data_IF_408545746911
#
_entry.id   IF_408545746911
#
_cell.length_a   1.000
_cell.length_b   1.000
_cell.length_c   1.000
_cell.angle_alpha   90.00
_cell.angle_beta   90.00
_cell.angle_gamma   90.00
#
_symmetry.space_group_name_H-M   'P 1'
#
loop_
_entity.id
_entity.type
_entity.pdbx_description
1 polymer ?
#
# COMPACT_ATOMS: atom_id res chain seq x y z
N UNK A 1 12.75 -0.40 -35.48
CA UNK A 1 12.85 0.14 -33.53
C UNK A 1 12.28 -0.80 -32.63
N UNK A 2 12.40 -1.78 -31.81
CA UNK A 2 12.03 -2.32 -30.97
C UNK A 2 11.53 -1.90 -30.01
N UNK A 3 10.31 -1.63 -29.42
CA UNK A 3 9.96 -0.87 -28.20
C UNK A 3 10.94 -1.60 -26.94
N UNK A 4 10.80 -0.69 -26.40
CA UNK A 4 11.89 -1.20 -25.48
C UNK A 4 10.75 -1.47 -24.18
N UNK A 5 10.36 -1.95 -24.46
CA UNK A 5 9.08 -1.99 -23.31
C UNK A 5 8.44 -3.13 -23.22
N UNK A 6 8.63 -4.60 -24.55
CA UNK A 6 8.15 -5.51 -23.81
C UNK A 6 8.77 -6.41 -22.34
N UNK A 7 7.66 -6.83 -21.65
CA UNK A 7 8.06 -7.21 -20.17
C UNK A 7 8.62 -8.82 -20.99
N UNK A 8 9.21 -9.17 -20.28
CA UNK A 8 10.12 -10.19 -19.71
C UNK A 8 9.32 -11.01 -18.60
N UNK A 9 8.96 -12.62 -18.95
CA UNK A 9 8.65 -12.93 -18.03
C UNK A 9 9.15 -14.18 -17.41
N UNK A 10 10.69 -13.77 -17.10
CA UNK A 10 11.90 -13.37 -16.18
C UNK A 10 11.72 -12.45 -15.07
N UNK A 11 11.11 -11.60 -15.46
CA UNK A 11 11.00 -10.19 -14.11
C UNK A 11 10.11 -10.54 -13.18
N UNK A 12 10.57 -9.94 -12.24
CA UNK A 12 9.90 -10.14 -10.78
C UNK A 12 9.11 -8.61 -10.51
N UNK A 13 8.19 -9.28 -10.97
CA UNK A 13 7.38 -7.57 -10.40
C UNK A 13 7.05 -7.87 -8.83
N UNK A 14 7.54 -6.42 -8.35
CA UNK A 14 7.45 -5.92 -7.20
C UNK A 14 6.34 -4.48 -6.75
N UNK A 15 5.54 -4.25 -5.70
CA UNK A 15 4.65 -3.46 -5.45
C UNK A 15 5.85 -2.18 -5.30
N UNK A 16 5.50 -1.14 -5.76
CA UNK A 16 6.53 0.43 -5.44
C UNK A 16 6.46 0.42 -3.68
N UNK A 17 7.18 1.12 -3.43
CA UNK A 17 7.42 1.26 -2.07
C UNK A 17 6.69 3.15 -1.96
N UNK A 18 5.93 3.38 -2.35
CA UNK A 18 5.32 4.17 -2.67
C UNK A 18 3.81 3.67 -2.85
N UNK A 19 3.53 2.78 -2.94
CA UNK A 19 1.83 2.51 -2.55
C UNK A 19 1.61 1.98 -1.24
N UNK A 20 0.26 1.81 -1.21
CA UNK A 20 -0.50 1.11 -0.07
C UNK A 20 -1.66 0.65 -0.46
N UNK A 21 -2.18 -0.55 0.08
CA UNK A 21 -3.47 -0.75 -0.40
C UNK A 21 -3.85 -1.85 0.78
N UNK A 22 -5.81 -1.76 0.19
CA UNK A 22 -6.55 -2.82 1.20
C UNK A 22 -7.28 -3.53 -0.10
N UNK A 23 -7.26 -5.17 0.39
CA UNK A 23 -8.41 -5.67 -0.05
C UNK A 23 -9.33 -5.52 0.00
N UNK A 24 -10.17 -5.74 -1.14
CA UNK A 24 -12.01 -5.68 -0.59
C UNK A 24 -12.15 -7.50 -0.77
N UNK A 25 -13.89 -7.75 -0.39
CA UNK A 25 -14.71 -8.81 -1.63
C UNK A 25 -14.75 -8.61 -2.90
N UNK A 26 -14.43 -7.89 -3.66
CA UNK A 26 -14.73 -7.70 -5.07
C UNK A 26 -13.47 -7.45 -5.43
N UNK A 27 -12.37 -7.21 -4.98
CA UNK A 27 -11.20 -6.88 -5.32
C UNK A 27 -9.81 -6.34 -4.41
N UNK A 28 -9.00 -5.20 -5.00
CA UNK A 28 -8.33 -4.18 -4.20
C UNK A 28 -8.63 -2.89 -4.51
N UNK A 29 -8.16 -2.37 -3.39
CA UNK A 29 -8.18 -0.74 -3.53
C UNK A 29 -6.40 -0.42 -3.47
N UNK A 30 -5.61 0.26 -4.08
CA UNK A 30 -4.57 0.18 -4.51
C UNK A 30 -4.02 2.13 -4.59
N UNK A 31 -3.80 2.56 -3.30
CA UNK A 31 -3.26 4.22 -3.37
C UNK A 31 -1.74 3.74 -3.28
N UNK A 32 -1.40 4.79 -5.05
CA UNK A 32 -0.08 5.47 -4.91
C UNK A 32 -0.05 7.07 -4.57
N UNK A 33 1.01 7.25 -3.58
CA UNK A 33 1.62 8.19 -3.13
C UNK A 33 2.60 8.64 -3.62
N UNK A 34 2.82 9.62 -4.71
CA UNK A 34 3.89 10.50 -5.38
C UNK A 34 4.12 11.53 -5.29
N UNK A 35 4.95 12.17 -5.43
CA UNK A 35 5.65 13.86 -5.41
C UNK A 35 5.43 14.52 -6.06
N UNK A 36 5.22 15.54 -6.62
CA UNK A 36 4.66 16.66 -7.97
C UNK A 36 5.08 18.57 -7.04
N UNK A 37 6.57 18.57 -7.45
CA UNK A 37 7.34 19.22 -6.77
C UNK A 37 7.14 19.39 -5.09
N UNK A 38 6.42 20.61 -4.93
CA UNK A 38 6.66 20.72 -3.23
C UNK A 38 5.27 19.81 -2.61
N UNK A 39 4.52 19.53 -3.22
CA UNK A 39 3.13 18.31 -3.06
C UNK A 39 2.83 17.25 -3.14
N UNK A 40 2.70 16.51 -2.31
CA UNK A 40 2.51 15.29 -2.38
C UNK A 40 0.91 15.09 -3.00
N UNK A 41 0.93 14.16 -4.26
CA UNK A 41 -0.08 13.55 -4.97
C UNK A 41 -0.71 12.46 -5.02
N UNK A 42 -1.93 12.16 -4.92
CA UNK A 42 -2.67 10.86 -4.81
C UNK A 42 -3.01 10.05 -6.16
N UNK A 43 -2.71 9.39 -6.27
CA UNK A 43 -3.79 8.20 -7.69
C UNK A 43 -3.81 7.35 -6.97
N UNK A 44 -5.41 6.55 -7.26
CA UNK A 44 -5.76 6.09 -7.01
C UNK A 44 -6.24 4.26 -8.15
N UNK A 45 -6.11 3.22 -7.75
CA UNK A 45 -6.58 2.13 -9.07
C UNK A 45 -7.76 1.19 -8.15
N UNK A 46 -8.50 0.46 -8.60
CA UNK A 46 -9.13 -0.70 -8.26
C UNK A 46 -8.75 -1.42 -9.50
N UNK A 47 -8.54 -2.48 -8.64
CA UNK A 47 -8.36 -3.80 -9.59
C UNK A 47 -9.55 -4.81 -9.27
N UNK A 48 -10.40 -5.89 -9.82
CA UNK A 48 -11.41 -6.89 -9.85
C UNK A 48 -10.73 -8.07 -9.00
N UNK A 49 -11.61 -9.30 -8.82
CA UNK A 49 -10.95 -9.86 -8.18
C UNK A 49 -9.57 -11.11 -8.84
N UNK A 50 -9.34 -10.97 -10.10
CA UNK A 50 -8.58 -11.38 -10.68
C UNK A 50 -7.27 -10.68 -10.84
N UNK A 51 -7.32 -9.37 -10.69
CA UNK A 51 -6.38 -8.30 -10.45
C UNK A 51 -6.13 -8.25 -9.23
N UNK A 52 -6.83 -8.58 -8.15
CA UNK A 52 -6.42 -8.81 -6.70
C UNK A 52 -5.03 -9.68 -6.53
N UNK A 53 -5.84 -11.16 -7.10
CA UNK A 53 -4.89 -12.67 -6.84
C UNK A 53 -3.67 -12.00 -8.19
N UNK A 54 -3.49 -11.30 -8.70
CA UNK A 54 -2.63 -11.26 -9.70
C UNK A 54 -1.17 -10.02 -8.83
N UNK A 55 -1.92 -9.17 -8.21
CA UNK A 55 -1.54 -8.04 -7.70
C UNK A 55 -0.70 -8.36 -5.84
N UNK A 56 -1.90 -9.48 -5.40
CA UNK A 56 -1.02 -10.41 -4.27
C UNK A 56 0.23 -11.00 -4.63
N UNK A 57 0.70 -11.76 -5.84
CA UNK A 57 1.54 -12.42 -6.21
C UNK A 57 2.71 -11.55 -6.54
N UNK A 58 2.25 -10.28 -7.11
CA UNK A 58 3.45 -9.15 -7.06
C UNK A 58 4.65 -8.75 -6.07
N UNK A 59 4.97 -9.71 -5.48
CA UNK A 59 5.90 -9.29 -4.28
C UNK A 59 6.98 -8.91 -4.53
N UNK A 60 7.79 -9.27 -5.60
CA UNK A 60 8.94 -9.30 -6.09
C UNK A 60 9.95 -10.81 -5.76
N UNK A 61 9.13 -11.90 -5.54
CA UNK A 61 10.00 -12.90 -5.19
C UNK A 61 9.29 -13.98 -6.55
N UNK A 62 8.07 -14.21 -6.82
CA UNK A 62 7.83 -14.73 -8.29
C UNK A 62 8.18 -14.10 -9.14
N UNK A 63 8.38 -14.68 -10.28
CA UNK A 63 8.49 -13.93 -11.86
C UNK A 63 6.97 -13.80 -12.35
N UNK A 64 7.10 -13.14 -13.28
CA UNK A 64 5.77 -13.07 -14.12
C UNK A 64 5.38 -14.67 -14.68
N UNK A 65 6.83 -15.48 -15.22
CA UNK A 65 5.92 -17.12 -15.42
C UNK A 65 5.48 -17.49 -14.37
N UNK A 66 5.75 -17.58 -13.14
CA UNK A 66 5.85 -18.13 -12.79
C UNK A 66 4.10 -17.53 -11.57
N UNK A 67 4.25 -16.81 -11.66
CA UNK A 67 2.79 -15.84 -11.43
C UNK A 67 1.70 -16.32 -12.09
N UNK A 68 2.17 -16.45 -13.66
CA UNK A 68 1.14 -16.88 -14.73
C UNK A 68 0.80 -18.01 -14.74
N UNK A 69 1.98 -19.42 -14.03
CA UNK A 69 1.27 -20.56 -13.94
C UNK A 69 0.63 -20.84 -12.94
N UNK A 70 1.15 -20.47 -11.73
CA UNK A 70 -0.30 -20.44 -10.55
C UNK A 70 -1.44 -19.94 -11.16
N UNK A 71 -1.74 -18.54 -11.35
CA UNK A 71 -3.02 -18.34 -11.91
C UNK A 71 -3.73 -19.07 -12.40
N UNK A 72 -3.18 -19.89 -13.39
CA UNK A 72 -3.84 -20.83 -14.62
C UNK A 72 -4.30 -22.34 -13.27
N UNK A 73 -2.94 -22.88 -12.47
CA UNK A 73 -3.30 -23.89 -12.03
C UNK A 73 -4.41 -23.24 -10.95
N UNK A 74 -4.67 -22.33 -10.52
CA UNK A 74 -5.97 -21.73 -9.92
C UNK A 74 -7.51 -21.67 -10.25
N UNK A 75 -7.15 -21.23 -11.50
CA UNK A 75 -8.09 -20.86 -12.37
C UNK A 75 -9.13 -22.16 -13.63
N UNK A 76 -8.04 -23.10 -13.93
CA UNK A 76 -8.09 -24.15 -14.59
C UNK A 76 -8.67 -23.33 -16.39
N UNK A 77 -8.10 -22.23 -16.02
CA UNK A 77 -8.04 -21.37 -17.15
C UNK A 77 -7.12 -21.95 -18.16
N UNK A 78 -7.35 -21.11 -19.96
CA UNK A 78 -6.65 -20.61 -21.04
C UNK A 78 -5.30 -20.20 -20.58
N UNK A 79 -4.30 -20.55 -20.67
CA UNK A 79 -3.15 -20.11 -20.55
C UNK A 79 -2.61 -18.63 -21.41
N UNK A 80 -2.92 -18.63 -22.30
CA UNK A 80 -2.62 -17.65 -23.24
C UNK A 80 -3.51 -16.31 -22.87
N UNK A 81 -4.84 -16.98 -22.61
CA UNK A 81 -5.85 -15.61 -22.14
C UNK A 81 -4.88 -14.66 -20.80
N UNK A 82 -4.87 -15.78 -19.77
CA UNK A 82 -4.12 -15.35 -18.80
C UNK A 82 -3.20 -14.89 -18.92
N UNK A 83 -1.84 -15.03 -19.62
CA UNK A 83 -1.10 -14.87 -19.85
C UNK A 83 -1.45 -13.16 -20.31
N UNK A 84 -2.17 -13.01 -21.29
CA UNK A 84 -2.71 -11.88 -22.03
C UNK A 84 -2.74 -10.52 -20.74
N UNK A 85 -4.03 -11.24 -19.58
CA UNK A 85 -4.58 -10.32 -18.91
C UNK A 85 -3.25 -10.30 -17.96
N UNK A 86 -2.44 -10.76 -17.23
CA UNK A 86 -1.12 -10.50 -16.56
C UNK A 86 -0.50 -9.23 -17.40
N UNK A 87 -0.02 -9.79 -18.26
CA UNK A 87 0.95 -9.06 -18.89
C UNK A 87 0.37 -7.71 -19.08
N UNK A 88 -0.88 -7.59 -19.50
CA UNK A 88 -1.53 -6.34 -19.85
C UNK A 88 -1.93 -5.36 -18.51
N UNK A 89 -2.35 -6.05 -17.19
CA UNK A 89 -2.39 -5.36 -16.21
C UNK A 89 -0.97 -4.85 -15.52
N UNK A 90 0.18 -5.62 -15.44
CA UNK A 90 1.37 -5.73 -15.48
C UNK A 90 1.91 -4.27 -16.15
N UNK A 91 1.76 -4.51 -17.16
CA UNK A 91 1.83 -3.09 -18.30
C UNK A 91 1.18 -1.79 -17.25
N UNK A 92 0.13 -1.82 -17.53
CA UNK A 92 -0.71 -0.58 -16.93
C UNK A 92 -0.21 -0.59 -15.20
N UNK A 93 0.04 -1.35 -14.71
CA UNK A 93 0.51 -1.16 -13.10
C UNK A 93 2.17 -0.60 -13.11
N UNK A 94 3.21 -1.03 -14.25
CA UNK A 94 4.67 -0.43 -14.20
C UNK A 94 4.43 1.07 -14.45
N UNK A 95 3.30 1.59 -15.69
CA UNK A 95 3.21 2.36 -16.37
C UNK A 95 2.60 3.78 -15.43
N UNK A 96 1.53 3.01 -14.52
CA UNK A 96 1.44 3.74 -13.18
C UNK A 96 2.14 4.00 -11.89
N UNK A 97 3.51 3.52 -11.93
CA UNK A 97 4.69 3.46 -10.96
C UNK A 97 4.12 2.83 -9.80
N UNK A 98 3.15 1.88 -9.68
CA UNK A 98 2.24 0.70 -9.12
C UNK A 98 3.05 -0.30 -8.72
N UNK A 99 3.70 -0.86 -9.95
CA UNK A 99 4.81 -2.24 -9.81
C UNK A 99 6.40 -1.30 -10.21
N UNK A 100 6.83 -2.03 -9.95
CA UNK A 100 8.89 -1.91 -10.43
C UNK A 100 8.85 -3.42 -10.79
N UNK A 101 9.77 -3.82 -11.63
CA UNK A 101 10.00 -4.68 -12.18
C UNK A 101 11.65 -4.99 -12.09
N UNK A 102 11.84 -5.61 -11.58
CA UNK A 102 13.03 -6.16 -11.37
C UNK A 102 13.92 -7.47 -12.14
N UNK A 103 15.18 -7.26 -11.76
CA UNK A 103 15.98 -8.37 -12.64
C UNK A 103 16.14 -9.54 -11.87
N UNK A 104 15.97 -9.66 -10.56
CA UNK A 104 15.98 -10.34 -9.44
C UNK A 104 15.27 -10.36 -8.36
N UNK A 105 15.43 -11.26 -7.27
CA UNK A 105 14.20 -11.55 -6.39
C UNK A 105 14.64 -10.25 -5.88
N UNK A 106 13.42 -9.17 -5.33
CA UNK A 106 13.62 -8.07 -4.59
C UNK A 106 12.49 -8.23 -3.90
N UNK A 107 11.76 -8.83 -2.48
CA UNK A 107 10.99 -8.68 -1.79
C UNK A 107 10.35 -7.39 -1.29
N UNK A 108 8.94 -6.91 -1.74
CA UNK A 108 8.54 -5.92 -1.23
C UNK A 108 8.25 -5.64 0.03
N UNK A 109 8.55 -4.97 0.95
CA UNK A 109 8.30 -4.46 2.20
C UNK A 109 6.88 -3.92 2.50
N UNK A 110 6.00 -4.78 2.16
CA UNK A 110 4.65 -4.38 2.69
C UNK A 110 4.08 -4.01 3.83
N UNK A 111 5.17 -5.02 5.45
CA UNK A 111 4.47 -4.94 6.40
C UNK A 111 5.04 -3.55 7.13
N UNK A 112 4.19 -3.27 7.94
CA UNK A 112 4.92 -2.62 9.39
C UNK A 112 5.31 -3.34 9.80
N UNK A 113 6.42 -2.83 10.66
CA UNK A 113 7.04 -3.98 11.77
C UNK A 113 5.70 -4.08 13.02
N UNK A 114 5.36 -5.07 13.32
CA UNK A 114 4.41 -5.84 14.38
C UNK A 114 4.36 -4.92 15.47
N UNK A 115 5.84 -4.39 16.10
CA UNK A 115 6.36 -3.98 17.50
C UNK A 115 6.27 -2.60 17.17
N UNK A 116 6.60 -2.18 15.93
CA UNK A 116 6.61 -0.43 15.79
C UNK A 116 5.32 0.04 16.99
N UNK A 117 5.84 1.47 17.39
CA UNK A 117 4.25 2.53 17.94
C UNK A 117 4.35 3.56 17.40
N UNK A 118 3.57 3.20 16.83
CA UNK A 118 3.25 4.55 16.27
C UNK A 118 2.51 5.80 17.13
N UNK A 119 3.48 6.85 16.39
CA UNK A 119 3.31 7.73 17.73
C UNK A 119 2.68 9.04 16.80
N UNK A 120 1.74 10.13 17.22
CA UNK A 120 1.62 11.19 16.49
C UNK A 120 2.85 12.32 16.68
N UNK A 121 3.11 12.61 15.14
CA UNK A 121 4.22 13.77 15.30
C UNK A 121 4.12 15.27 15.77
N UNK A 122 5.12 15.32 16.71
CA UNK A 122 4.74 17.02 17.36
C UNK A 122 4.44 17.59 17.13
N UNK A 123 4.96 18.08 15.40
CA UNK A 123 4.51 19.42 14.84
C UNK A 123 3.05 19.20 13.84
N UNK A 124 2.55 18.29 14.51
CA UNK A 124 0.93 17.91 13.84
C UNK A 124 0.08 18.29 14.97
N UNK A 125 -0.89 18.78 14.05
CA UNK A 125 -2.72 19.22 15.18
C UNK A 125 -3.43 18.66 14.48
N UNK A 126 -4.58 18.16 14.93
CA UNK A 126 -5.91 17.36 14.41
C UNK A 126 -7.13 18.52 15.13
N UNK A 127 -8.47 18.18 14.74
CA UNK A 127 -9.80 18.76 14.97
C UNK A 127 -10.48 17.97 14.58
N UNK A 128 -11.85 17.94 15.25
CA UNK A 128 -12.98 17.41 14.40
C UNK A 128 -13.57 19.10 13.36
N UNK A 129 -14.12 18.47 12.54
CA UNK A 129 -14.55 20.40 11.74
C UNK A 129 -15.87 19.38 11.45
N UNK A 130 -17.02 19.70 11.63
CA UNK A 130 -18.27 19.36 11.04
C UNK A 130 -18.16 17.47 11.32
N UNK A 131 -18.42 16.68 10.50
CA UNK A 131 -18.08 15.35 10.62
C UNK A 131 -16.71 14.61 9.88
N UNK A 132 -15.58 16.03 9.86
CA UNK A 132 -14.70 15.25 9.07
C UNK A 132 -13.17 15.27 10.36
N UNK A 133 -12.44 14.56 10.57
CA UNK A 133 -11.33 14.59 10.97
C UNK A 133 -10.07 15.38 10.19
N UNK A 134 -9.95 16.78 10.20
CA UNK A 134 -8.95 17.40 9.85
C UNK A 134 -7.40 17.36 10.70
N UNK A 135 -6.39 16.84 10.00
CA UNK A 135 -5.26 16.76 10.52
C UNK A 135 -4.13 17.81 9.19
N UNK A 136 -3.32 18.54 10.17
CA UNK A 136 -2.76 19.62 9.67
C UNK A 136 -1.24 19.16 10.62
N UNK A 137 -0.35 19.34 9.63
CA UNK A 137 1.09 18.98 9.63
C UNK A 137 1.76 20.90 9.26
N UNK A 138 2.29 21.18 10.65
CA UNK A 138 2.52 22.54 10.51
C UNK A 138 3.94 22.68 9.91
N UNK A 139 4.84 21.78 9.80
CA UNK A 139 6.08 21.77 9.41
C UNK A 139 5.99 22.30 7.68
N UNK A 140 5.06 21.33 6.63
CA UNK A 140 4.72 21.21 5.37
C UNK A 140 3.74 22.29 4.96
N UNK A 141 2.66 22.67 6.12
CA UNK A 141 1.26 23.15 5.84
C UNK A 141 0.50 22.29 4.99
N UNK A 142 0.47 21.09 4.98
CA UNK A 142 -0.48 19.97 4.29
C UNK A 142 -1.74 19.90 5.61
N UNK A 143 -2.78 19.92 4.99
CA UNK A 143 -3.91 19.85 5.21
C UNK A 143 -4.99 18.62 4.98
N UNK A 144 -5.22 17.11 5.48
CA UNK A 144 -5.87 16.38 5.30
C UNK A 144 -6.80 15.76 6.25
N UNK A 145 -7.94 15.84 5.44
CA UNK A 145 -9.16 15.65 5.87
C UNK A 145 -9.61 14.02 5.60
N UNK A 146 -10.15 13.66 6.68
CA UNK A 146 -10.43 11.72 6.75
C UNK A 146 -12.05 11.61 7.32
N UNK A 147 -12.72 11.03 6.90
CA UNK A 147 -14.05 10.47 7.59
C UNK A 147 -13.60 10.55 9.59
N UNK A 148 -14.73 10.52 10.23
CA UNK A 148 -14.53 11.10 12.45
C UNK A 148 -14.02 9.63 12.33
N UNK A 149 -14.54 8.56 11.65
CA UNK A 149 -13.87 7.26 12.21
C UNK A 149 -12.42 7.32 12.35
N UNK A 150 -11.40 7.80 11.71
CA UNK A 150 -10.40 7.95 11.31
C UNK A 150 -9.40 8.39 13.10
N UNK A 151 -10.83 9.59 13.73
CA UNK A 151 -10.06 9.78 14.75
C UNK A 151 -10.03 9.06 15.87
N UNK A 152 -10.61 8.12 15.85
CA UNK A 152 -10.08 6.67 17.71
C UNK A 152 -9.06 6.28 17.11
N UNK A 153 -8.40 5.99 15.83
CA UNK A 153 -7.18 5.22 15.27
C UNK A 153 -6.06 6.60 16.07
N UNK A 154 -6.57 7.80 15.61
CA UNK A 154 -5.27 8.62 15.84
C UNK A 154 -5.22 8.99 17.35
N UNK A 155 -6.27 8.92 17.99
CA UNK A 155 -6.32 8.92 19.67
C UNK A 155 -5.26 7.85 20.25
N UNK A 156 -5.43 6.42 19.59
CA UNK A 156 -4.59 5.26 19.72
C UNK A 156 -3.15 5.16 19.29
N UNK A 157 -3.04 5.81 18.61
CA UNK A 157 -1.37 6.37 17.94
C UNK A 157 -0.51 7.49 19.10
N UNK A 158 -0.47 6.74 19.87
CA UNK A 158 0.33 7.59 21.81
C UNK A 158 1.67 7.02 21.33
N UNK A 159 2.39 6.45 21.06
CA UNK A 159 3.38 5.70 21.11
C UNK A 159 3.60 4.42 22.19
N UNK A 160 2.13 4.39 22.73
CA UNK A 160 2.44 3.14 23.76
C UNK A 160 1.67 1.83 23.60
N UNK A 161 1.29 1.66 22.07
CA UNK A 161 0.70 0.25 21.86
C UNK A 161 1.46 0.13 20.68
N UNK A 162 1.70 -0.87 20.61
CA UNK A 162 2.41 -1.77 18.82
C UNK A 162 1.36 -2.05 18.04
N UNK A 163 2.26 -1.85 17.02
CA UNK A 163 0.67 -2.25 15.47
C UNK A 163 -0.24 -3.05 15.39
N UNK A 164 0.62 -4.62 16.18
CA UNK A 164 -0.25 -5.44 16.39
C UNK A 164 -1.18 -5.71 17.72
N UNK A 165 -0.77 -4.65 18.51
CA UNK A 165 -1.67 -4.54 19.58
C UNK A 165 -2.86 -3.75 18.85
N UNK A 166 -2.58 -2.91 18.07
CA UNK A 166 -3.72 -1.95 17.34
C UNK A 166 -4.70 -2.71 16.45
N UNK A 167 -3.91 -3.39 15.31
CA UNK A 167 -5.06 -4.48 14.52
C UNK A 167 -5.56 -5.59 15.38
N UNK A 168 -5.11 -6.60 16.72
CA UNK A 168 -5.68 -7.01 16.82
C UNK A 168 -7.19 -6.58 17.34
N UNK A 169 -6.88 -5.45 18.47
CA UNK A 169 -8.04 -4.92 18.67
C UNK A 169 -9.07 -4.49 17.81
N UNK A 170 -8.73 -4.35 16.52
CA UNK A 170 -9.62 -3.63 15.53
C UNK A 170 -10.54 -4.66 15.05
N UNK A 171 -11.97 -4.24 14.29
CA UNK A 171 -12.99 -4.95 14.06
C UNK A 171 -12.65 -5.10 12.50
N UNK A 172 -12.07 -4.84 11.92
CA UNK A 172 -11.54 -4.63 10.75
C UNK A 172 -9.95 -3.86 10.65
N UNK A 173 -9.14 -5.42 10.50
CA UNK A 173 -7.27 -5.40 10.67
C UNK A 173 -6.71 -4.98 9.22
N UNK A 174 -7.55 -4.48 8.03
CA UNK A 174 -7.06 -4.57 6.90
C UNK A 174 -6.99 -3.30 7.04
N UNK A 175 -8.70 -2.59 6.46
CA UNK A 175 -8.72 -1.19 7.05
C UNK A 175 -7.73 -0.23 8.05
N UNK A 176 -7.45 -0.41 9.28
CA UNK A 176 -6.86 -0.04 10.24
C UNK A 176 -5.25 -0.07 9.99
N UNK A 177 -4.87 -1.01 9.20
CA UNK A 177 -3.49 -1.13 8.44
C UNK A 177 -3.54 -0.26 7.26
N UNK A 178 -4.04 -0.23 7.10
CA UNK A 178 -4.37 0.64 5.46
C UNK A 178 -4.22 1.92 5.98
N UNK A 179 -4.70 2.74 6.98
CA UNK A 179 -5.16 3.84 7.58
C UNK A 179 -3.71 3.94 7.89
N UNK A 180 -2.82 2.88 8.96
CA UNK A 180 -1.87 3.48 9.53
C UNK A 180 -0.72 3.74 8.89
N UNK A 181 -0.92 2.31 7.66
CA UNK A 181 0.52 3.00 6.54
C UNK A 181 -0.25 4.31 5.67
N UNK A 182 -1.39 4.91 5.78
CA UNK A 182 -1.37 6.10 5.01
C UNK A 182 -0.83 6.76 5.98
N UNK A 183 -1.11 7.08 7.26
CA UNK A 183 -1.04 7.98 7.98
C UNK A 183 0.89 7.97 8.40
N UNK A 184 1.47 7.32 8.65
CA UNK A 184 2.80 7.21 8.49
C UNK A 184 3.56 7.77 7.40
N UNK A 185 3.31 7.29 5.89
CA UNK A 185 3.46 7.81 4.29
C UNK A 185 3.50 9.16 4.33
N UNK A 186 2.12 10.02 4.69
CA UNK A 186 2.03 11.35 4.73
C UNK A 186 2.89 12.01 5.95
N UNK A 187 3.57 11.13 6.87
CA UNK A 187 4.37 11.92 7.86
C UNK A 187 3.18 12.95 8.79
N UNK A 188 1.89 12.00 9.53
CA UNK A 188 1.41 12.36 10.02
C UNK A 188 1.73 11.55 11.52
N UNK A 189 2.15 10.40 11.49
CA UNK A 189 2.64 9.51 12.43
C UNK A 189 4.23 9.31 11.89
N UNK A 190 5.11 8.87 13.29
CA UNK A 190 5.98 7.72 12.78
C UNK A 190 5.91 7.24 13.89
N UNK A 191 6.97 5.62 13.61
CA UNK A 191 7.21 4.15 13.91
C UNK A 191 8.25 4.73 15.03
N UNK A 192 7.95 4.13 16.26
CA UNK A 192 9.06 4.12 17.29
C UNK A 192 9.66 2.74 17.73
N UNK A 193 10.42 1.81 18.41
CA UNK A 193 10.91 0.88 18.44
C UNK A 193 10.61 1.07 19.97
N UNK A 194 9.76 -0.28 20.72
CA UNK A 194 9.60 -0.12 22.21
C UNK A 194 10.72 -0.14 22.96
N UNK A 195 11.95 -0.39 22.38
CA UNK A 195 13.21 -0.23 22.72
C UNK A 195 13.87 0.67 23.48
N UNK A 196 13.58 1.99 23.26
CA UNK A 196 14.35 3.28 23.23
C UNK A 196 13.93 3.62 24.35
N UNK A 197 13.27 3.92 25.48
CA UNK A 197 12.54 4.26 26.57
C UNK A 197 12.93 3.58 27.67
N UNK A 198 14.00 3.34 28.49
CA UNK A 198 14.62 3.06 29.93
C UNK A 198 15.61 4.67 30.27
#
# INVERSE_FOLDING_TARGET
MSDKNDIDLSQYPRWSDFCIWRPSDDGIYILRIGESGERRTFQAVRLNYEGKDTWMRCTGENTIGDIIRILKEDYEGDEKIIQEDVLKMVRDLQKGEYLILEQSPNPARRQLDDRGCPRRIDDVIANVVEDNFVIMNMKTSEVHSFDKNVEHLWNICDGSRTIGEIISAAADADDILFLLQLLIRIDLLELRDRKTEA
#
